data_IF_167148274000
#
_entry.id   IF_167148274000
#
_cell.length_a   1.000
_cell.length_b   1.000
_cell.length_c   1.000
_cell.angle_alpha   90.00
_cell.angle_beta   90.00
_cell.angle_gamma   90.00
#
_symmetry.space_group_name_H-M   'P 1'
#
loop_
_entity.id
_entity.type
_entity.pdbx_description
1 polymer ?
#
# COMPACT_ATOMS: atom_id res chain seq x y z
N UNK A 1 -30.78 -18.74 -6.82
CA UNK A 1 -32.69 -18.01 -6.92
C UNK A 1 -33.61 -18.75 -5.60
N UNK A 2 -33.76 -17.75 -4.46
CA UNK A 2 -34.17 -18.11 -3.60
C UNK A 2 -35.85 -17.68 -3.99
N UNK A 3 -36.21 -16.50 -4.31
CA UNK A 3 -37.69 -16.18 -4.95
C UNK A 3 -37.63 -15.80 -6.33
N UNK A 4 -37.90 -16.79 -7.24
CA UNK A 4 -37.93 -16.51 -8.87
C UNK A 4 -38.95 -15.47 -9.22
N UNK A 5 -38.84 -14.54 -9.67
CA UNK A 5 -39.31 -13.69 -10.69
C UNK A 5 -39.57 -13.48 -11.89
N UNK A 6 -40.35 -13.35 -12.97
CA UNK A 6 -40.66 -12.56 -14.23
C UNK A 6 -40.52 -10.96 -14.33
N UNK A 7 -39.80 -10.41 -15.27
CA UNK A 7 -40.55 -9.42 -16.18
C UNK A 7 -40.95 -9.29 -17.29
N UNK A 8 -41.99 -8.60 -17.18
CA UNK A 8 -42.49 -8.06 -18.44
C UNK A 8 -41.93 -8.12 -19.88
N UNK A 9 -40.63 -8.73 -19.95
CA UNK A 9 -39.56 -8.88 -20.85
C UNK A 9 -39.60 -10.51 -21.33
N UNK A 10 -39.92 -10.78 -20.13
CA UNK A 10 -40.30 -12.77 -19.99
C UNK A 10 -38.74 -13.15 -19.24
N UNK A 11 -37.69 -12.40 -19.11
CA UNK A 11 -36.63 -12.63 -18.15
C UNK A 11 -36.96 -13.00 -17.14
N UNK A 12 -36.36 -14.22 -16.07
CA UNK A 12 -36.28 -14.20 -14.88
C UNK A 12 -35.45 -14.14 -14.17
N UNK A 13 -35.63 -13.87 -12.59
CA UNK A 13 -35.01 -12.84 -12.46
C UNK A 13 -34.64 -13.66 -10.58
N UNK A 14 -33.87 -13.13 -10.00
CA UNK A 14 -34.06 -13.03 -8.25
C UNK A 14 -34.63 -11.97 -8.20
N UNK A 15 -35.86 -11.89 -7.15
CA UNK A 15 -37.03 -10.79 -6.70
C UNK A 15 -35.73 -9.10 -6.03
N UNK A 16 -35.35 -9.72 -4.98
CA UNK A 16 -34.23 -9.16 -4.67
C UNK A 16 -33.62 -8.35 -5.39
N UNK A 17 -32.56 -9.12 -6.31
CA UNK A 17 -31.93 -8.55 -6.58
C UNK A 17 -32.58 -7.48 -8.03
N UNK A 18 -33.34 -7.99 -8.59
CA UNK A 18 -34.26 -6.66 -9.74
C UNK A 18 -34.92 -5.94 -8.83
N UNK A 19 -35.77 -5.79 -7.84
CA UNK A 19 -35.83 -4.93 -6.97
C UNK A 19 -34.95 -3.81 -6.71
N UNK A 20 -33.99 -4.44 -6.03
CA UNK A 20 -32.54 -3.18 -5.38
C UNK A 20 -32.51 -2.71 -6.87
N UNK A 21 -32.30 -3.36 -8.00
CA UNK A 21 -31.41 -3.39 -9.72
C UNK A 21 -32.52 -1.74 -10.13
N UNK A 22 -33.53 -1.96 -10.05
CA UNK A 22 -35.01 -1.18 -10.33
C UNK A 22 -34.75 0.41 -9.22
N UNK A 23 -34.63 -0.05 -8.13
CA UNK A 23 -34.55 1.23 -6.92
C UNK A 23 -33.26 1.63 -7.36
N UNK A 24 -32.42 0.93 -7.96
CA UNK A 24 -30.94 2.15 -7.75
C UNK A 24 -31.05 2.94 -9.04
N UNK A 25 -31.40 2.42 -10.41
CA UNK A 25 -31.72 3.06 -11.61
C UNK A 25 -32.98 4.27 -10.99
N UNK A 26 -33.77 4.34 -10.56
CA UNK A 26 -34.62 5.69 -9.37
C UNK A 26 -34.25 6.20 -9.19
N UNK A 27 -33.49 6.49 -8.30
CA UNK A 27 -32.63 7.07 -7.46
C UNK A 27 -31.81 7.99 -8.27
N UNK A 28 -31.40 7.15 -9.12
CA UNK A 28 -30.20 8.23 -10.14
C UNK A 28 -31.25 8.96 -11.00
N UNK A 29 -32.24 8.83 -11.54
CA UNK A 29 -33.17 9.08 -12.68
C UNK A 29 -32.83 8.55 -14.02
N UNK A 30 -32.48 7.47 -13.91
CA UNK A 30 -31.95 6.76 -15.08
C UNK A 30 -33.22 5.80 -15.51
N UNK A 31 -33.24 5.99 -17.24
CA UNK A 31 -34.31 4.81 -17.67
C UNK A 31 -34.17 3.43 -16.93
N UNK A 32 -35.06 2.44 -16.39
CA UNK A 32 -35.03 1.04 -16.21
C UNK A 32 -35.16 0.16 -17.31
N UNK A 33 -33.77 -0.04 -16.99
CA UNK A 33 -33.47 -1.33 -18.41
C UNK A 33 -32.73 -2.76 -17.60
N UNK A 34 -33.70 -3.62 -18.01
CA UNK A 34 -33.59 -4.89 -17.94
C UNK A 34 -31.89 -4.80 -18.17
N UNK A 35 -31.62 -5.95 -16.82
CA UNK A 35 -30.30 -6.28 -16.73
C UNK A 35 -29.86 -7.35 -17.85
N UNK A 36 -30.74 -8.49 -18.19
CA UNK A 36 -29.79 -9.09 -19.73
C UNK A 36 -30.44 -8.44 -20.63
N UNK A 37 -30.90 -7.65 -20.73
CA UNK A 37 -31.53 -7.07 -22.41
C UNK A 37 -30.69 -6.04 -22.56
N UNK A 38 -30.91 -5.31 -21.80
CA UNK A 38 -30.26 -3.86 -21.61
C UNK A 38 -31.44 -2.98 -22.48
N UNK A 39 -32.78 -3.27 -22.32
CA UNK A 39 -33.76 -2.77 -23.12
C UNK A 39 -34.44 -2.16 -22.19
N UNK A 40 -35.38 -0.92 -22.89
CA UNK A 40 -35.87 -0.73 -21.29
C UNK A 40 -37.14 -1.08 -21.32
N UNK A 41 -37.45 -1.63 -19.88
CA UNK A 41 -38.68 -2.14 -18.94
C UNK A 41 -40.25 -0.95 -19.34
N UNK A 42 -40.85 -1.44 -20.22
CA UNK A 42 -42.12 -0.81 -19.76
C UNK A 42 -42.77 -1.04 -19.08
N UNK A 43 -42.61 -1.80 -18.31
CA UNK A 43 -43.72 -1.94 -16.97
C UNK A 43 -42.23 -2.37 -15.76
N UNK A 44 -43.00 -2.27 -14.76
CA UNK A 44 -41.57 -2.37 -13.47
C UNK A 44 -42.53 -3.73 -12.12
N UNK A 45 -43.65 -3.89 -12.90
CA UNK A 45 -44.55 -5.55 -12.08
C UNK A 45 -43.80 -6.35 -12.60
N UNK A 46 -43.08 -7.44 -11.56
CA UNK A 46 -42.82 -8.55 -11.24
C UNK A 46 -43.81 -9.34 -10.96
N UNK A 47 -43.61 -10.60 -12.12
CA UNK A 47 -44.46 -11.90 -12.01
C UNK A 47 -44.18 -12.51 -10.72
N UNK A 48 -44.43 -13.48 -9.77
CA UNK A 48 -43.77 -14.22 -9.23
C UNK A 48 -43.96 -15.63 -9.78
N UNK A 49 -42.94 -16.31 -10.09
CA UNK A 49 -43.25 -17.68 -10.43
C UNK A 49 -43.39 -18.82 -9.50
N UNK A 50 -44.10 -18.54 -8.73
CA UNK A 50 -44.82 -19.67 -7.80
C UNK A 50 -44.77 -21.05 -7.95
N UNK A 51 -45.81 -20.93 -9.38
CA UNK A 51 -46.12 -22.40 -10.36
C UNK A 51 -44.82 -22.99 -10.40
N UNK A 52 -43.61 -22.55 -11.10
CA UNK A 52 -42.22 -22.80 -11.12
C UNK A 52 -41.66 -23.44 -10.23
N UNK A 53 -41.26 -22.77 -9.51
CA UNK A 53 -40.91 -23.17 -7.94
C UNK A 53 -41.29 -24.58 -7.31
N UNK A 54 -42.54 -24.54 -7.12
CA UNK A 54 -43.01 -25.86 -7.09
C UNK A 54 -43.42 -27.31 -7.49
N UNK A 55 -43.13 -26.48 -8.94
CA UNK A 55 -42.91 -28.02 -10.24
C UNK A 55 -41.30 -28.01 -10.10
N UNK A 56 -40.52 -27.51 -9.70
CA UNK A 56 -39.32 -27.83 -9.06
C UNK A 56 -38.87 -28.41 -8.47
N UNK A 57 -39.76 -28.02 -7.41
CA UNK A 57 -39.45 -28.42 -5.89
C UNK A 57 -40.08 -29.95 -6.04
N UNK A 58 -40.96 -30.48 -6.61
CA UNK A 58 -41.52 -31.46 -7.01
C UNK A 58 -41.01 -32.19 -8.00
N UNK A 59 -40.50 -31.89 -8.88
CA UNK A 59 -39.54 -32.94 -9.70
C UNK A 59 -38.30 -33.05 -8.76
N UNK A 60 -37.72 -32.08 -7.80
CA UNK A 60 -36.35 -33.21 -7.03
C UNK A 60 -36.59 -34.04 -6.34
N UNK A 61 -38.22 -33.43 -5.78
CA UNK A 61 -38.66 -34.77 -4.63
C UNK A 61 -38.99 -36.10 -5.31
N UNK A 62 -39.21 -35.93 -6.57
CA UNK A 62 -38.98 -37.27 -7.02
C UNK A 62 -37.76 -37.90 -7.74
N UNK A 63 -36.75 -36.92 -7.71
CA UNK A 63 -35.54 -37.03 -8.06
C UNK A 63 -34.09 -37.20 -6.98
N UNK A 64 -34.28 -38.12 -5.78
CA UNK A 64 -33.15 -37.66 -4.86
C UNK A 64 -32.06 -37.68 -5.35
N UNK A 65 -31.63 -38.16 -6.51
CA UNK A 65 -29.92 -38.38 -7.00
C UNK A 65 -29.82 -36.70 -7.33
N UNK A 66 -30.93 -36.49 -7.87
CA UNK A 66 -30.49 -34.98 -8.24
C UNK A 66 -30.11 -33.59 -7.14
N UNK A 67 -30.92 -34.01 -5.97
CA UNK A 67 -30.67 -32.94 -4.62
C UNK A 67 -28.85 -33.74 -4.06
N UNK A 68 -29.43 -34.90 -3.96
CA UNK A 68 -27.76 -35.06 -3.60
C UNK A 68 -26.08 -34.60 -4.65
N UNK A 69 -26.66 -34.81 -5.91
CA UNK A 69 -25.26 -34.18 -6.88
C UNK A 69 -25.10 -32.77 -6.63
N UNK A 70 -26.67 -31.79 -6.24
CA UNK A 70 -26.17 -30.24 -5.80
C UNK A 70 -25.83 -30.20 -4.60
N UNK A 71 -26.14 -30.82 -3.72
CA UNK A 71 -25.48 -30.54 -2.48
C UNK A 71 -23.53 -30.45 -2.39
N UNK A 72 -23.49 -32.07 -3.70
CA UNK A 72 -22.12 -32.37 -3.22
C UNK A 72 -21.78 -30.82 -4.25
N UNK A 73 -21.86 -31.11 -5.34
CA UNK A 73 -21.50 -29.82 -6.10
C UNK A 73 -21.40 -28.21 -5.24
N UNK A 74 -22.45 -28.15 -3.96
CA UNK A 74 -22.03 -26.62 -3.10
C UNK A 74 -21.00 -27.10 -2.44
N UNK A 75 -21.43 -28.40 -1.55
CA UNK A 75 -20.16 -28.20 -0.71
C UNK A 75 -18.49 -28.76 -1.69
N UNK A 76 -18.46 -28.77 -2.68
CA UNK A 76 -17.18 -28.93 -3.63
C UNK A 76 -16.94 -27.34 -3.83
N UNK A 77 -17.60 -26.54 -3.96
CA UNK A 77 -17.56 -24.99 -4.42
C UNK A 77 -16.81 -24.34 -3.19
N UNK A 78 -17.77 -24.88 -1.82
CA UNK A 78 -17.41 -24.19 -0.68
C UNK A 78 -15.88 -24.93 -0.20
N UNK A 79 -15.84 -26.00 -0.67
CA UNK A 79 -14.22 -26.10 -0.16
C UNK A 79 -13.53 -25.65 -1.07
N UNK A 80 -13.36 -25.82 -2.05
CA UNK A 80 -12.96 -24.99 -3.01
C UNK A 80 -11.85 -24.04 -2.93
N UNK A 81 -13.51 -23.06 -2.70
CA UNK A 81 -12.65 -21.20 -2.08
C UNK A 81 -12.43 -21.39 -0.87
N UNK A 82 -12.46 -22.39 0.55
CA UNK A 82 -11.81 -22.13 1.80
C UNK A 82 -10.14 -22.84 1.04
N UNK A 83 -9.97 -23.61 0.28
CA UNK A 83 -8.99 -23.98 -0.27
C UNK A 83 -7.95 -22.81 -0.85
N UNK A 84 -8.53 -22.00 -1.59
CA UNK A 84 -7.95 -20.79 -2.31
C UNK A 84 -7.67 -19.61 -1.07
N UNK A 85 -8.47 -19.50 -0.38
CA UNK A 85 -8.57 -18.62 1.03
C UNK A 85 -7.26 -19.14 1.77
N UNK A 86 -6.95 -20.38 2.29
CA UNK A 86 -5.76 -21.21 2.56
C UNK A 86 -4.74 -20.45 1.89
N UNK A 87 -4.63 -20.97 1.33
CA UNK A 87 -3.77 -20.75 0.34
C UNK A 87 -3.13 -19.47 -0.18
N UNK A 88 -3.91 -18.58 -0.53
CA UNK A 88 -3.63 -16.68 -0.22
C UNK A 88 -3.49 -16.88 1.40
N UNK A 89 -3.90 -17.18 2.02
CA UNK A 89 -3.19 -16.75 3.44
C UNK A 89 -1.89 -17.40 4.30
N UNK A 90 -1.21 -18.46 2.89
CA UNK A 90 -0.48 -18.95 3.34
C UNK A 90 0.42 -18.18 2.42
N UNK A 91 0.08 -17.89 0.94
CA UNK A 91 1.20 -16.76 0.42
C UNK A 91 1.22 -15.37 1.17
N UNK A 92 0.63 -15.22 1.58
CA UNK A 92 0.50 -13.74 2.53
C UNK A 92 1.30 -13.78 3.67
N UNK A 93 1.56 -14.36 4.34
CA UNK A 93 2.12 -14.63 5.54
C UNK A 93 3.45 -14.94 5.49
N UNK A 94 3.52 -15.72 3.67
CA UNK A 94 5.53 -16.01 3.37
C UNK A 94 5.60 -14.77 2.89
N UNK A 95 5.32 -14.15 2.09
CA UNK A 95 5.43 -12.78 1.38
C UNK A 95 6.05 -11.65 2.65
N UNK A 96 4.60 -11.55 3.58
CA UNK A 96 5.66 -10.68 4.91
C UNK A 96 6.82 -11.16 5.90
N UNK A 97 6.94 -12.86 5.97
CA UNK A 97 7.94 -13.05 6.27
C UNK A 97 9.44 -12.56 5.78
N UNK A 98 8.95 -12.51 4.25
CA UNK A 98 10.58 -12.03 2.96
C UNK A 98 10.60 -10.45 3.31
N UNK A 99 9.08 -9.90 3.38
CA UNK A 99 9.68 -8.22 3.13
C UNK A 99 10.35 -7.80 5.09
N UNK A 100 10.13 -8.79 6.38
CA UNK A 100 10.85 -8.73 7.24
C UNK A 100 11.87 -8.81 7.21
N UNK A 101 12.33 -10.11 6.13
CA UNK A 101 13.99 -10.33 6.24
C UNK A 101 14.26 -9.17 5.58
N UNK A 102 13.71 -8.83 4.03
CA UNK A 102 14.33 -7.85 3.38
C UNK A 102 14.36 -6.61 4.16
N UNK A 103 13.60 -6.14 5.05
CA UNK A 103 14.06 -5.04 6.08
C UNK A 103 15.09 -5.16 6.85
N UNK A 104 15.14 -6.18 7.47
CA UNK A 104 16.16 -6.32 8.38
C UNK A 104 17.69 -6.19 7.84
N UNK A 105 17.83 -7.13 6.72
CA UNK A 105 18.61 -6.89 6.13
C UNK A 105 19.21 -5.00 5.41
N UNK A 106 18.28 -4.73 4.82
CA UNK A 106 18.57 -3.26 4.79
C UNK A 106 18.81 -2.52 6.25
N UNK A 107 18.26 -2.52 7.44
CA UNK A 107 18.20 -1.88 8.32
C UNK A 107 20.55 -1.98 8.68
N UNK A 108 20.76 -3.85 8.27
CA UNK A 108 21.95 -3.83 9.30
C UNK A 108 23.12 -3.39 7.48
N UNK A 109 22.36 -3.15 6.34
CA UNK A 109 23.31 -2.31 5.52
C UNK A 109 23.50 -1.17 5.49
N UNK A 110 22.24 -0.12 5.90
CA UNK A 110 22.14 1.36 6.28
C UNK A 110 23.32 1.29 7.76
N UNK A 111 23.15 0.56 8.76
CA UNK A 111 24.45 0.84 9.46
C UNK A 111 25.43 0.51 9.26
N UNK A 112 25.95 -0.62 7.99
CA UNK A 112 27.32 -0.94 8.12
C UNK A 112 27.89 0.61 6.75
N UNK A 113 26.82 1.03 6.18
CA UNK A 113 27.48 2.41 5.55
C UNK A 113 27.50 3.52 6.47
N UNK A 114 26.88 3.77 6.73
CA UNK A 114 26.95 4.63 8.34
C UNK A 114 28.36 4.37 8.73
N UNK A 115 28.98 3.30 9.25
CA UNK A 115 29.53 3.04 9.84
C UNK A 115 31.25 3.38 9.13
N UNK A 116 30.52 3.02 7.99
CA UNK A 116 32.00 3.18 6.70
C UNK A 116 31.82 4.61 6.43
N UNK A 117 31.08 5.60 6.02
CA UNK A 117 31.48 6.91 6.15
C UNK A 117 31.62 7.57 7.76
N UNK A 118 31.50 7.18 8.66
CA UNK A 118 32.15 7.37 10.35
C UNK A 118 33.55 7.41 9.98
N UNK A 119 33.86 6.45 9.56
CA UNK A 119 36.00 5.86 9.37
C UNK A 119 36.00 6.84 8.22
N UNK A 120 35.83 7.39 7.14
CA UNK A 120 35.77 7.94 5.73
C UNK A 120 35.93 9.42 6.36
N UNK A 121 35.25 10.09 7.73
CA UNK A 121 35.06 11.40 8.27
C UNK A 121 36.43 11.44 8.75
N UNK A 122 36.96 10.29 9.86
CA UNK A 122 37.59 10.30 10.69
C UNK A 122 39.10 10.39 9.34
N UNK A 123 39.08 9.50 9.19
CA UNK A 123 40.44 9.84 7.89
C UNK A 123 40.30 10.94 7.43
N UNK A 124 39.71 11.88 6.63
CA UNK A 124 39.29 13.09 5.96
C UNK A 124 40.26 13.98 6.91
N UNK A 125 39.35 13.82 8.62
CA UNK A 125 40.08 14.76 9.60
C UNK A 125 41.35 14.45 10.00
N UNK A 126 42.15 13.07 9.95
CA UNK A 126 43.60 13.40 10.36
C UNK A 126 44.12 13.57 8.87
N UNK A 127 43.54 13.23 7.90
CA UNK A 127 44.08 14.29 6.70
C UNK A 127 44.56 15.75 6.57
N UNK A 128 43.10 16.22 6.56
CA UNK A 128 43.41 17.97 7.13
C UNK A 128 44.11 18.15 8.05
N UNK A 129 44.37 17.48 9.09
CA UNK A 129 45.37 17.80 10.13
C UNK A 129 46.59 17.93 9.95
N UNK A 130 46.93 16.64 9.16
CA UNK A 130 48.33 16.85 8.46
C UNK A 130 49.15 17.34 7.46
N UNK A 131 47.99 18.21 6.70
CA UNK A 131 47.74 19.49 5.91
C UNK A 131 48.18 20.50 6.19
N UNK A 132 47.34 20.74 7.71
CA UNK A 132 47.81 21.68 8.31
C UNK A 132 48.86 22.04 9.16
N UNK A 133 49.74 20.74 9.48
CA UNK A 133 50.80 20.82 10.09
C UNK A 133 51.87 20.95 9.00
N UNK A 134 51.74 20.60 7.97
CA UNK A 134 52.49 20.27 6.44
C UNK A 134 53.01 21.86 6.03
N UNK A 135 52.29 23.03 6.02
CA UNK A 135 51.56 24.09 5.77
C UNK A 135 52.50 25.14 7.14
N UNK A 136 52.19 24.72 8.43
CA UNK A 136 52.68 25.47 9.46
C UNK A 136 54.67 24.94 9.36
N UNK A 137 54.71 23.73 9.03
CA UNK A 137 56.64 23.11 9.26
C UNK A 137 57.25 23.91 7.56
N UNK A 138 56.05 24.36 6.66
CA UNK A 138 56.66 25.54 5.18
C UNK A 138 56.69 26.47 5.58
N UNK A 139 55.88 27.28 6.77
CA UNK A 139 55.97 28.50 7.13
C UNK A 139 57.28 28.92 7.72
N UNK A 140 57.46 27.89 8.51
CA UNK A 140 58.70 27.55 10.13
C UNK A 140 59.70 27.91 8.71
N UNK A 141 59.91 26.99 8.39
CA UNK A 141 60.93 27.22 7.14
C UNK A 141 61.32 28.20 6.23
N UNK A 142 60.24 28.83 5.75
CA UNK A 142 60.37 29.86 5.11
C UNK A 142 60.58 31.15 5.37
N UNK A 143 60.31 31.60 7.05
CA UNK A 143 60.89 32.08 7.98
C UNK A 143 62.48 32.20 8.61
N UNK A 144 62.62 30.70 8.41
CA UNK A 144 64.27 30.41 9.18
C UNK A 144 65.17 30.85 7.65
N UNK A 145 64.41 30.76 6.59
CA UNK A 145 65.18 31.10 5.46
C UNK A 145 65.52 32.16 5.18
N UNK A 146 64.58 33.30 5.57
CA UNK A 146 64.42 34.51 5.16
C UNK A 146 65.45 34.97 6.36
N UNK A 147 65.31 34.66 7.67
CA UNK A 147 66.53 34.89 8.62
C UNK A 147 67.91 34.14 7.99
N UNK A 148 68.58 33.55 7.50
CA UNK A 148 69.40 32.86 7.27
C UNK A 148 69.76 33.60 6.11
N UNK A 149 69.21 34.31 5.29
CA UNK A 149 69.41 35.19 4.24
C UNK A 149 69.66 36.40 4.52
N UNK A 150 69.23 37.39 5.50
CA UNK A 150 69.57 37.87 6.50
C UNK A 150 70.94 38.25 6.94
N UNK A 151 70.91 36.95 7.92
CA UNK A 151 72.57 36.87 8.31
C UNK A 151 73.63 36.62 6.91
N UNK A 152 73.20 35.76 6.08
CA UNK A 152 74.28 35.24 5.03
C UNK A 152 74.70 36.61 4.36
N UNK A 153 73.58 37.50 4.30
CA UNK A 153 74.41 38.68 3.64
C UNK A 153 75.25 39.72 4.68
N UNK A 154 74.53 39.89 5.85
CA UNK A 154 75.26 40.31 6.05
C UNK A 154 77.04 40.27 6.86
N UNK A 155 77.29 38.95 6.83
CA UNK A 155 78.34 38.22 6.76
C UNK A 155 79.34 38.08 5.35
N UNK A 156 78.39 38.36 3.74
CA UNK A 156 79.30 38.59 2.99
C UNK A 156 79.96 39.91 3.06
N UNK A 157 78.98 40.98 3.45
CA UNK A 157 79.37 42.53 3.48
C UNK A 157 80.49 42.47 4.18
N UNK A 158 81.14 41.94 5.14
CA UNK A 158 81.92 41.66 5.98
C UNK A 158 83.34 41.06 5.62
N UNK A 159 82.92 40.38 4.40
CA UNK A 159 84.18 39.69 3.91
C UNK A 159 84.90 40.26 3.01
N UNK A 160 84.67 41.40 2.26
CA UNK A 160 85.21 41.82 1.06
C UNK A 160 85.78 41.43 -0.35
N UNK A 161 86.08 39.80 -0.24
CA UNK A 161 87.04 39.73 -1.89
C UNK A 161 86.48 38.59 -2.26
N UNK A 162 85.10 37.94 -1.84
CA UNK A 162 84.15 36.75 -2.18
C UNK A 162 82.93 36.48 -2.86
N UNK A 163 83.14 37.83 -2.57
CA UNK A 163 81.48 38.36 -2.70
C UNK A 163 80.87 37.72 -4.01
N UNK A 164 80.86 37.46 -5.47
CA UNK A 164 80.91 37.23 -6.44
C UNK A 164 80.26 35.66 -6.58
N UNK A 165 81.37 34.76 -5.98
CA UNK A 165 80.88 32.92 -6.06
C UNK A 165 80.23 33.19 -4.85
N UNK A 166 79.62 33.75 -3.89
CA UNK A 166 79.05 33.73 -2.78
C UNK A 166 77.48 34.05 -3.75
N UNK A 167 77.46 34.98 -4.33
CA UNK A 167 76.32 35.65 -4.66
C UNK A 167 75.67 34.23 -5.94
N UNK A 168 76.01 33.99 -6.59
CA UNK A 168 76.02 32.85 -7.58
C UNK A 168 75.72 31.36 -7.00
N UNK A 169 76.41 31.39 -5.91
CA UNK A 169 75.73 29.84 -4.82
C UNK A 169 74.28 30.74 -4.27
N UNK A 170 74.10 31.61 -3.38
CA UNK A 170 72.83 31.90 -3.27
C UNK A 170 71.88 32.33 -3.75
N UNK A 171 72.18 32.35 -5.02
CA UNK A 171 71.34 32.66 -6.51
C UNK A 171 70.80 31.10 -6.24
N UNK A 172 71.19 30.02 -6.80
CA UNK A 172 71.53 29.05 -6.97
C UNK A 172 70.51 28.62 -5.62
N UNK A 173 70.43 28.42 -4.85
CA UNK A 173 69.76 28.18 -3.33
C UNK A 173 68.67 28.62 -3.76
N UNK A 174 68.65 29.61 -3.67
CA UNK A 174 67.31 30.53 -3.96
C UNK A 174 66.05 29.86 -5.19
N UNK A 175 66.60 29.73 -6.41
CA UNK A 175 66.14 29.26 -7.34
C UNK A 175 65.79 27.56 -7.24
N UNK A 176 66.45 27.30 -6.41
CA UNK A 176 66.20 25.41 -6.22
C UNK A 176 64.89 25.33 -5.12
N UNK A 177 65.14 26.64 -3.87
CA UNK A 177 64.01 26.32 -3.05
C UNK A 177 62.67 27.15 -3.44
N UNK A 178 62.65 28.34 -4.73
CA UNK A 178 61.67 29.02 -4.97
C UNK A 178 60.70 27.36 -5.38
N UNK A 179 61.53 26.87 -6.73
CA UNK A 179 60.89 25.82 -7.06
C UNK A 179 60.57 24.56 -6.37
N UNK A 180 61.05 24.12 -5.31
CA UNK A 180 60.64 23.51 -4.40
C UNK A 180 59.24 23.69 -3.84
N UNK A 181 59.20 25.46 -3.31
CA UNK A 181 57.74 25.64 -3.22
C UNK A 181 56.84 26.01 -3.87
N UNK A 182 56.95 26.22 -5.31
CA UNK A 182 56.18 25.82 -5.98
C UNK A 182 55.41 24.43 -6.62
N UNK A 183 56.43 23.53 -6.68
CA UNK A 183 55.91 22.18 -6.87
C UNK A 183 55.03 21.85 -5.17
N UNK A 184 55.29 22.26 -4.35
CA UNK A 184 54.70 22.03 -2.91
C UNK A 184 53.31 22.70 -3.04
N UNK A 185 53.28 24.13 -3.80
CA UNK A 185 52.08 24.59 -3.64
C UNK A 185 51.40 24.15 -4.85
N UNK A 186 51.77 23.08 -5.78
CA UNK A 186 51.15 22.84 -6.70
C UNK A 186 50.41 21.44 -5.94
N UNK A 187 51.03 20.80 -4.95
CA UNK A 187 50.97 19.10 -4.72
C UNK A 187 49.48 19.92 -3.54
N UNK A 188 49.54 21.14 -2.67
CA UNK A 188 48.14 21.63 -2.22
C UNK A 188 47.31 21.78 -3.03
N UNK A 189 47.48 22.50 -4.03
CA UNK A 189 46.33 22.71 -4.70
C UNK A 189 45.40 21.29 -5.38
N UNK A 190 46.38 20.67 -5.82
CA UNK A 190 46.16 18.85 -6.29
C UNK A 190 45.10 18.46 -5.09
N UNK A 191 45.89 18.55 -3.71
CA UNK A 191 45.46 17.98 -2.42
C UNK A 191 43.71 18.98 -2.36
N UNK A 192 43.85 19.58 -2.23
CA UNK A 192 42.29 20.61 -2.10
C UNK A 192 41.42 20.45 -3.34
N UNK A 193 41.59 19.90 -4.20
CA UNK A 193 40.83 19.87 -5.56
C UNK A 193 39.99 18.66 -5.06
N UNK A 194 40.90 17.32 -4.59
CA UNK A 194 40.57 16.32 -4.45
C UNK A 194 39.69 16.23 -3.01
N UNK A 195 40.03 17.06 -2.47
CA UNK A 195 39.10 16.86 -0.87
C UNK A 195 37.40 17.57 -1.45
N UNK A 196 37.80 18.95 -1.80
CA UNK A 196 36.60 19.29 -2.79
C UNK A 196 35.59 18.68 -3.43
N UNK A 197 36.50 17.67 -4.09
CA UNK A 197 35.31 16.65 -5.00
C UNK A 197 34.75 15.77 -4.31
N UNK A 198 35.63 15.30 -3.32
CA UNK A 198 35.13 14.00 -2.28
C UNK A 198 33.86 14.95 -1.07
N UNK A 199 34.47 16.14 -1.17
CA UNK A 199 33.01 16.86 -0.72
C UNK A 199 31.58 17.04 -1.04
N UNK A 200 32.19 17.35 -2.41
CA UNK A 200 31.06 17.13 -3.37
C UNK A 200 30.10 16.14 -3.54
N UNK A 201 31.00 14.73 -3.79
CA UNK A 201 30.26 13.35 -3.79
C UNK A 201 29.91 13.22 -2.72
N UNK A 202 30.27 13.40 -1.23
CA UNK A 202 29.48 13.06 0.11
C UNK A 202 27.98 14.01 0.06
N UNK A 203 27.85 15.14 -0.59
CA UNK A 203 26.88 16.11 -0.51
C UNK A 203 26.14 15.10 -1.66
N UNK A 204 26.19 14.87 -3.08
CA UNK A 204 25.12 13.67 -3.48
C UNK A 204 24.69 12.81 -3.33
N UNK A 205 25.85 11.85 -2.09
CA UNK A 205 25.46 10.59 -1.45
C UNK A 205 23.67 10.87 -0.33
N UNK A 206 24.64 11.91 0.54
CA UNK A 206 23.37 12.77 1.21
C UNK A 206 21.63 12.81 0.54
N UNK A 207 22.04 13.34 -0.29
CA UNK A 207 20.72 13.61 -1.45
C UNK A 207 20.15 12.34 -1.99
N UNK A 208 20.73 11.14 -2.28
CA UNK A 208 20.70 10.15 -2.98
C UNK A 208 19.88 9.30 -1.98
N UNK A 209 20.31 9.26 -0.20
CA UNK A 209 19.64 8.71 0.94
C UNK A 209 18.77 9.64 1.54
N UNK A 210 18.80 10.85 1.42
CA UNK A 210 17.24 11.54 1.71
C UNK A 210 16.13 10.94 0.87
N UNK A 211 16.55 10.93 -0.92
CA UNK A 211 14.88 10.81 -1.41
C UNK A 211 15.24 9.22 -1.53
N UNK A 212 16.08 7.94 -1.13
CA UNK A 212 15.48 7.17 -1.03
C UNK A 212 14.79 6.90 0.79
N UNK A 213 15.11 7.62 1.61
CA UNK A 213 14.26 7.54 2.67
C UNK A 213 12.72 8.28 2.36
N UNK A 214 12.85 8.88 2.08
CA UNK A 214 11.10 9.81 1.68
C UNK A 214 10.52 8.85 0.56
N UNK A 215 11.02 8.29 -0.19
CA UNK A 215 10.19 6.96 -1.33
C UNK A 215 9.56 5.68 -0.37
N UNK A 216 11.49 5.13 0.43
CA UNK A 216 10.86 4.58 1.67
C UNK A 216 9.35 5.07 2.27
N UNK A 217 9.57 5.83 3.32
CA UNK A 217 8.29 6.48 3.93
C UNK A 217 7.08 6.16 2.96
N UNK A 218 7.14 7.36 1.90
CA UNK A 218 5.39 6.89 0.80
C UNK A 218 5.28 5.51 0.62
N UNK A 219 6.08 4.63 0.11
CA UNK A 219 5.66 2.97 0.19
C UNK A 219 5.20 2.54 1.13
N UNK A 220 5.66 2.74 2.46
CA UNK A 220 5.28 2.30 3.96
C UNK A 220 3.86 2.79 4.11
N UNK A 221 3.49 4.69 3.69
CA UNK A 221 2.23 5.00 3.98
C UNK A 221 1.36 4.00 3.06
N UNK A 222 1.53 4.11 1.54
CA UNK A 222 0.84 3.58 1.05
C UNK A 222 1.03 1.76 1.12
N UNK A 223 1.58 0.79 1.58
CA UNK A 223 1.20 -0.24 2.09
C UNK A 223 -0.11 0.13 3.58
N UNK A 224 0.33 0.57 4.40
CA UNK A 224 -0.68 0.98 5.76
C UNK A 224 -2.00 1.66 5.20
N UNK A 225 -2.26 2.36 3.96
CA UNK A 225 -3.35 2.49 3.81
C UNK A 225 -4.36 1.29 2.93
N UNK A 226 -3.06 0.16 2.40
CA UNK A 226 -4.11 -0.98 1.79
C UNK A 226 -4.45 -1.95 2.12
N UNK A 227 -3.48 -1.48 3.65
CA UNK A 227 -4.08 -2.62 5.01
C UNK A 227 -5.27 -2.17 5.96
N UNK A 228 -5.83 -0.85 5.72
CA UNK A 228 -6.53 -0.52 6.52
C UNK A 228 -7.93 -0.53 5.61
N UNK A 229 -7.71 -0.29 3.95
CA UNK A 229 -8.65 -0.69 2.98
C UNK A 229 -9.19 -2.52 3.84
N UNK A 230 -8.06 -3.47 3.35
CA UNK A 230 -8.53 -4.55 3.76
C UNK A 230 -9.04 -5.14 5.25
N UNK A 231 -8.88 -4.46 5.99
CA UNK A 231 -9.31 -4.47 7.60
C UNK A 231 -10.71 -3.60 7.71
N UNK A 232 -10.95 -2.79 6.61
CA UNK A 232 -12.66 -2.35 6.21
C UNK A 232 -13.66 -3.09 5.85
N UNK A 233 -12.66 -3.96 4.45
CA UNK A 233 -13.38 -5.23 3.95
C UNK A 233 -13.71 -6.45 5.02
N UNK A 234 -12.82 -6.72 5.47
CA UNK A 234 -12.77 -7.77 6.57
C UNK A 234 -14.08 -7.49 7.79
N UNK A 235 -14.24 -6.11 8.43
CA UNK A 235 -15.51 -5.49 9.18
C UNK A 235 -16.52 -5.85 8.49
N UNK A 236 -16.47 -5.39 7.09
CA UNK A 236 -18.03 -5.52 6.29
C UNK A 236 -18.45 -7.33 6.21
N UNK A 237 -17.14 -7.86 5.69
CA UNK A 237 -17.90 -9.47 5.73
C UNK A 237 -18.33 -10.08 7.36
N UNK A 238 -17.43 -9.60 8.03
CA UNK A 238 -18.11 -9.87 9.68
C UNK A 238 -19.50 -9.38 10.12
N UNK A 239 -19.70 -8.08 9.77
CA UNK A 239 -21.27 -7.82 9.93
C UNK A 239 -22.28 -8.06 8.54
N UNK A 240 -22.10 -8.73 7.75
CA UNK A 240 -22.76 -9.95 6.83
C UNK A 240 -22.61 -10.78 7.65
N UNK A 241 -22.07 -12.00 8.18
CA UNK A 241 -22.18 -12.83 8.88
C UNK A 241 -22.98 -12.91 10.14
N UNK A 242 -22.62 -11.95 10.79
CA UNK A 242 -23.47 -11.44 12.35
C UNK A 242 -25.09 -11.12 11.67
N UNK A 243 -25.46 -10.84 10.95
CA UNK A 243 -26.54 -10.52 10.04
C UNK A 243 -27.52 -11.71 9.70
N UNK A 244 -25.92 -12.13 8.79
CA UNK A 244 -26.73 -14.14 8.76
C UNK A 244 -27.01 -14.91 9.42
N UNK A 245 -26.54 -15.02 10.86
CA UNK A 245 -27.17 -15.37 11.83
C UNK A 245 -28.13 -14.88 12.68
N UNK A 246 -28.44 -13.89 12.50
CA UNK A 246 -29.21 -13.33 13.18
C UNK A 246 -30.55 -14.01 12.47
N UNK A 247 -30.63 -13.48 11.09
CA UNK A 247 -31.49 -14.56 10.39
C UNK A 247 -32.05 -15.46 10.57
N UNK A 248 -30.67 -16.43 10.90
CA UNK A 248 -31.23 -18.13 11.13
C UNK A 248 -31.40 -17.87 12.47
N UNK A 249 -31.26 -17.09 12.99
CA UNK A 249 -32.32 -17.79 14.68
C UNK A 249 -33.58 -17.26 14.54
N UNK A 250 -33.77 -15.46 14.34
CA UNK A 250 -35.01 -15.61 13.54
C UNK A 250 -36.04 -16.72 12.80
N UNK A 251 -35.32 -17.24 11.59
CA UNK A 251 -35.57 -18.15 10.91
C UNK A 251 -35.92 -19.47 11.90
N UNK A 252 -35.19 -19.81 13.06
CA UNK A 252 -35.49 -20.85 13.43
C UNK A 252 -36.62 -21.08 14.87
N UNK A 253 -37.06 -19.53 15.25
CA UNK A 253 -38.16 -19.75 16.41
C UNK A 253 -39.02 -19.63 15.72
N UNK A 254 -39.21 -18.73 14.00
CA UNK A 254 -40.93 -18.89 13.38
C UNK A 254 -40.79 -20.56 13.36
N UNK A 255 -40.38 -21.38 12.75
CA UNK A 255 -39.94 -22.85 12.80
C UNK A 255 -40.61 -23.35 14.06
N UNK A 256 -39.93 -22.83 14.88
CA UNK A 256 -40.07 -23.52 16.67
C UNK A 256 -42.09 -23.28 16.97
N UNK A 257 -42.17 -21.47 16.69
CA UNK A 257 -43.76 -21.71 16.57
C UNK A 257 -44.29 -21.99 16.11
N UNK A 258 -43.46 -22.44 14.59
CA UNK A 258 -45.07 -23.01 13.67
C UNK A 258 -45.27 -24.75 13.96
N UNK A 259 -44.12 -25.18 14.94
CA UNK A 259 -43.82 -26.61 15.58
C UNK A 259 -44.77 -26.43 16.60
N UNK A 260 -44.48 -25.08 17.54
CA UNK A 260 -46.05 -25.33 18.83
C UNK A 260 -47.06 -25.40 18.45
N UNK A 261 -47.36 -24.80 17.29
CA UNK A 261 -49.19 -24.44 16.96
C UNK A 261 -49.26 -26.08 16.18
N UNK A 262 -48.49 -26.66 15.28
CA UNK A 262 -48.89 -27.99 14.85
C UNK A 262 -49.26 -29.19 15.98
N UNK A 263 -48.23 -28.73 17.00
CA UNK A 263 -48.28 -29.30 17.71
C UNK A 263 -49.49 -29.72 18.57
N UNK A 264 -49.73 -28.21 18.75
CA UNK A 264 -51.12 -27.94 19.79
C UNK A 264 -52.53 -28.25 18.99
N UNK A 265 -52.58 -27.83 17.96
CA UNK A 265 -53.57 -28.57 16.90
C UNK A 265 -53.59 -30.22 16.98
N UNK A 266 -52.59 -30.80 17.34
CA UNK A 266 -52.58 -32.61 17.06
C UNK A 266 -53.06 -32.72 18.26
N UNK A 267 -52.96 -32.08 19.60
CA UNK A 267 -53.18 -32.53 20.47
C UNK A 267 -54.83 -32.35 20.97
N UNK A 268 -55.05 -31.45 20.36
CA UNK A 268 -56.51 -30.75 20.48
C UNK A 268 -57.38 -31.73 19.73
N UNK A 269 -57.15 -32.19 18.29
CA UNK A 269 -57.72 -32.75 17.64
C UNK A 269 -57.68 -34.08 18.65
N UNK A 270 -56.58 -34.88 19.22
CA UNK A 270 -56.57 -36.01 19.56
C UNK A 270 -57.58 -36.06 21.25
N UNK A 271 -57.49 -34.91 21.57
CA UNK A 271 -58.37 -35.02 22.68
C UNK A 271 -60.23 -35.25 22.96
N UNK A 272 -60.50 -35.34 21.34
CA UNK A 272 -62.33 -35.41 21.47
C UNK A 272 -62.66 -37.18 21.91
N UNK A 273 -61.60 -37.75 21.26
CA UNK A 273 -62.42 -39.29 21.63
C UNK A 273 -63.02 -40.05 22.80
N UNK A 274 -63.36 -39.05 24.07
CA UNK A 274 -64.10 -39.75 25.21
C UNK A 274 -64.86 -39.31 25.56
N UNK A 275 -65.96 -38.58 24.94
CA UNK A 275 -67.36 -38.49 25.51
C UNK A 275 -68.70 -39.20 25.09
N UNK A 276 -69.21 -39.78 26.27
CA UNK A 276 -70.42 -41.06 25.92
C UNK A 276 -71.30 -40.42 24.67
N UNK A 277 -71.70 -41.75 24.09
CA UNK A 277 -72.88 -41.55 22.81
C UNK A 277 -73.74 -41.18 23.48
N UNK A 278 -74.20 -39.93 22.72
CA UNK A 278 -74.95 -39.23 22.28
C UNK A 278 -75.37 -38.39 21.16
N UNK A 279 -76.04 -38.75 19.82
CA UNK A 279 -75.66 -38.40 18.73
C UNK A 279 -76.21 -37.14 18.71
N UNK A 280 -75.58 -35.76 18.69
CA UNK A 280 -75.96 -34.38 18.92
C UNK A 280 -76.18 -34.33 17.58
N UNK A 281 -77.07 -33.52 16.72
CA UNK A 281 -76.76 -33.28 15.24
C UNK A 281 -75.90 -32.36 14.72
N UNK A 282 -75.21 -31.84 13.95
CA UNK A 282 -73.95 -30.92 13.47
C UNK A 282 -74.95 -29.17 13.33
N UNK A 283 -74.35 -28.46 14.62
CA UNK A 283 -74.93 -27.19 14.61
C UNK A 283 -73.62 -26.60 13.13
N UNK A 284 -73.84 -26.35 12.28
CA UNK A 284 -72.80 -25.41 11.42
C UNK A 284 -72.68 -23.91 12.08
N UNK A 285 -71.40 -24.21 13.00
CA UNK A 285 -70.97 -23.01 13.70
C UNK A 285 -70.25 -22.65 12.63
N UNK A 286 -70.18 -21.35 11.47
CA UNK A 286 -69.54 -20.60 11.00
C UNK A 286 -68.29 -20.16 11.87
N UNK A 287 -67.05 -19.71 11.79
CA UNK A 287 -66.41 -19.06 12.29
C UNK A 287 -66.29 -17.75 11.87
N UNK A 288 -67.18 -16.63 12.50
CA UNK A 288 -66.93 -15.30 12.01
C UNK A 288 -65.65 -14.84 12.76
N UNK A 289 -64.44 -14.97 11.87
CA UNK A 289 -63.15 -13.81 12.31
C UNK A 289 -63.80 -13.09 12.44
N UNK A 290 -63.76 -12.38 13.32
CA UNK A 290 -63.70 -10.29 13.85
C UNK A 290 -61.93 -10.31 13.96
N UNK A 291 -61.91 -9.62 12.81
CA UNK A 291 -60.25 -9.21 12.56
C UNK A 291 -60.84 -7.60 13.50
N UNK A 292 -60.43 -7.78 14.43
CA UNK A 292 -59.98 -6.43 15.81
C UNK A 292 -58.88 -5.22 15.39
N UNK A 293 -59.03 -4.48 14.30
CA UNK A 293 -57.96 -3.30 13.99
C UNK A 293 -57.22 -2.75 14.82
N UNK A 294 -57.88 -2.41 15.91
CA UNK A 294 -57.18 -1.49 17.05
C UNK A 294 -56.07 -2.48 17.86
N UNK A 295 -55.09 -2.59 17.23
CA UNK A 295 -53.48 -2.45 17.99
C UNK A 295 -52.57 -1.06 17.81
N UNK A 296 -52.50 -0.18 18.59
CA UNK A 296 -51.27 1.18 18.32
C UNK A 296 -50.52 0.28 18.85
N UNK A 297 -49.15 -0.31 18.10
CA UNK A 297 -47.87 -0.24 18.07
C UNK A 297 -46.98 0.60 18.74
N UNK A 298 -46.38 0.32 19.91
CA UNK A 298 -45.13 1.74 20.55
C UNK A 298 -43.92 2.14 19.29
N UNK A 299 -44.19 2.72 18.11
CA UNK A 299 -43.30 3.45 17.96
C UNK A 299 -43.44 4.81 18.00
N UNK A 300 -42.58 5.84 19.39
CA UNK A 300 -42.83 6.88 19.54
C UNK A 300 -41.91 6.99 18.60
N UNK A 301 -41.65 7.30 17.40
CA UNK A 301 -40.81 8.30 16.61
C UNK A 301 -40.34 9.73 17.31
N UNK A 302 -39.69 10.17 18.54
CA UNK A 302 -38.94 11.68 18.62
C UNK A 302 -38.48 12.19 17.35
N UNK A 303 -39.42 13.37 17.14
CA UNK A 303 -38.82 14.25 16.30
C UNK A 303 -38.06 15.61 17.05
N UNK A 304 -36.65 15.70 16.56
CA UNK A 304 -36.06 16.56 17.04
C UNK A 304 -36.05 17.23 16.15
N UNK A 305 -36.65 18.14 15.86
CA UNK A 305 -36.26 19.53 14.69
C UNK A 305 -35.27 20.27 15.11
N UNK A 306 -34.09 19.67 14.80
CA UNK A 306 -33.05 21.02 14.67
C UNK A 306 -33.06 21.67 13.74
N UNK A 307 -33.60 22.70 13.37
CA UNK A 307 -33.43 23.65 12.28
C UNK A 307 -31.90 23.66 12.01
N UNK A 308 -31.54 23.99 10.97
CA UNK A 308 -30.47 24.74 10.34
C UNK A 308 -30.90 24.95 9.15
N UNK A 309 -29.70 26.67 8.82
CA UNK A 309 -30.36 27.37 8.16
C UNK A 309 -30.00 27.03 6.15
N UNK A 310 -30.64 27.79 5.75
CA UNK A 310 -30.71 28.14 4.06
C UNK A 310 -29.10 28.61 3.79
N UNK A 311 -28.49 27.47 3.04
CA UNK A 311 -27.60 28.26 2.01
C UNK A 311 -27.62 28.01 1.25
N UNK A 312 -28.00 29.50 0.02
CA UNK A 312 -27.75 29.64 -1.16
C UNK A 312 -26.87 29.06 -1.67
N UNK A 313 -26.98 27.63 -2.40
CA UNK A 313 -25.85 27.12 -3.86
C UNK A 313 -26.20 28.02 -5.35
N UNK A 314 -25.30 29.28 -5.40
CA UNK A 314 -25.20 30.23 -6.66
C UNK A 314 -24.86 29.10 -7.36
N UNK A 315 -25.10 28.71 -8.63
CA UNK A 315 -24.54 28.23 -9.37
C UNK A 315 -24.06 29.16 -10.02
N UNK A 316 -22.61 28.84 -9.80
CA UNK A 316 -21.25 28.78 -11.08
C UNK A 316 -20.97 28.21 -11.64
N UNK A 317 -21.29 28.93 -13.25
CA UNK A 317 -20.98 28.13 -14.30
C UNK A 317 -19.33 28.83 -14.71
N UNK A 318 -18.77 27.32 -14.06
CA UNK A 318 -17.10 27.40 -14.84
C UNK A 318 -16.72 27.62 -16.56
N UNK A 319 -16.24 27.55 -16.96
CA UNK A 319 -16.47 28.21 -18.46
C UNK A 319 -15.05 26.98 -18.83
N UNK A 320 -15.06 26.60 -20.31
CA UNK A 320 -14.36 25.47 -20.67
C UNK A 320 -12.77 25.50 -20.50
N UNK A 321 -11.90 24.70 -19.74
CA UNK A 321 -10.51 24.58 -19.86
C UNK A 321 -10.26 24.28 -21.38
N UNK A 322 -8.94 25.38 -21.48
CA UNK A 322 -8.55 24.50 -23.01
C UNK A 322 -7.59 23.59 -23.07
N UNK A 323 -7.56 22.60 -24.38
CA UNK A 323 -6.61 21.62 -24.43
C UNK A 323 -5.45 22.07 -24.35
N UNK A 324 -3.93 22.35 -23.72
CA UNK A 324 -2.79 22.71 -24.31
C UNK A 324 -2.32 21.42 -24.77
N UNK A 325 -1.95 21.49 -25.95
CA UNK A 325 -0.82 20.20 -26.09
C UNK A 325 0.55 20.55 -25.88
N UNK A 326 0.80 19.69 -25.22
CA UNK A 326 2.34 19.24 -24.94
C UNK A 326 3.13 18.72 -25.79
N UNK A 327 4.06 19.03 -26.13
CA UNK A 327 5.14 18.74 -27.36
C UNK A 327 5.51 16.92 -27.39
N UNK A 328 5.16 16.49 -27.92
CA UNK A 328 6.19 15.30 -28.47
C UNK A 328 7.16 15.25 -27.85
N UNK A 329 8.40 14.74 -27.07
CA UNK A 329 9.81 13.82 -26.95
C UNK A 329 9.92 13.47 -28.00
N UNK A 330 10.28 13.39 -29.38
CA UNK A 330 11.05 12.68 -30.04
C UNK A 330 12.55 12.38 -29.76
N UNK A 331 13.07 11.58 -29.31
CA UNK A 331 14.19 11.34 -28.57
C UNK A 331 14.29 9.70 -28.55
N UNK A 332 14.59 8.76 -28.75
CA UNK A 332 15.24 7.75 -28.50
C UNK A 332 16.32 7.67 -27.77
N UNK A 333 16.43 7.43 -26.41
CA UNK A 333 17.57 7.44 -25.63
C UNK A 333 17.36 5.88 -24.53
N UNK A 334 18.02 5.12 -25.02
CA UNK A 334 18.25 3.64 -24.54
C UNK A 334 18.45 3.79 -22.93
N UNK A 335 17.30 3.88 -22.16
CA UNK A 335 17.19 3.79 -20.44
C UNK A 335 18.25 2.56 -20.22
N UNK A 336 19.56 2.32 -20.56
CA UNK A 336 20.28 1.09 -19.69
C UNK A 336 20.73 1.68 -18.50
N UNK A 337 19.84 0.34 -17.66
CA UNK A 337 20.05 0.36 -16.34
C UNK A 337 21.33 1.08 -15.34
N UNK A 338 21.36 1.97 -15.01
CA UNK A 338 22.66 2.72 -14.33
C UNK A 338 22.68 1.95 -12.99
N UNK A 339 21.82 0.94 -12.82
CA UNK A 339 22.37 -0.72 -11.76
C UNK A 339 23.20 -1.33 -12.55
N UNK A 340 23.65 -1.06 -13.58
CA UNK A 340 24.13 -2.27 -14.47
C UNK A 340 25.78 -1.72 -14.33
N UNK A 341 25.91 -0.61 -14.53
CA UNK A 341 27.23 0.23 -14.63
C UNK A 341 27.91 -0.06 -13.47
N UNK A 342 27.26 0.43 -12.05
CA UNK A 342 27.75 0.04 -10.72
C UNK A 342 28.30 -1.15 -10.15
N UNK A 343 27.83 -2.19 -10.65
CA UNK A 343 28.11 -3.99 -10.23
C UNK A 343 29.42 -4.43 -11.50
N UNK A 344 29.48 -3.70 -12.93
CA UNK A 344 30.69 -3.90 -13.11
C UNK A 344 32.02 -3.77 -12.58
N UNK A 345 32.11 -2.15 -12.78
CA UNK A 345 33.17 -1.86 -11.94
C UNK A 345 33.90 -2.15 -10.77
N UNK A 346 32.45 -2.89 -10.04
CA UNK A 346 33.09 -3.61 -8.42
C UNK A 346 34.17 -4.75 -8.46
N UNK A 347 33.70 -5.77 -9.47
CA UNK A 347 34.57 -6.63 -9.54
C UNK A 347 35.88 -6.53 -10.52
N UNK A 348 35.97 -5.30 -10.84
CA UNK A 348 37.73 -5.59 -12.17
C UNK A 348 38.22 -4.45 -10.70
N UNK A 349 37.96 -3.97 -9.75
CA UNK A 349 38.79 -3.52 -9.09
C UNK A 349 40.24 -4.24 -7.60
N UNK A 350 39.54 -5.70 -7.87
CA UNK A 350 39.68 -7.05 -6.99
C UNK A 350 41.30 -7.62 -7.60
N UNK A 351 41.36 -7.47 -8.15
CA UNK A 351 42.67 -8.26 -8.80
C UNK A 351 44.28 -7.19 -9.12
N UNK A 352 44.78 -6.43 -8.19
CA UNK A 352 46.09 -6.42 -8.25
C UNK A 352 46.22 -6.07 -6.71
N UNK A 353 47.98 -6.69 -6.82
CA UNK A 353 48.62 -6.16 -5.44
C UNK A 353 48.24 -6.92 -4.19
N UNK A 354 49.12 -8.34 -4.02
CA UNK A 354 49.79 -9.37 -3.34
C UNK A 354 50.88 -9.97 -3.61
N UNK A 355 51.70 -9.15 -3.91
CA UNK A 355 53.18 -9.49 -3.79
C UNK A 355 53.76 -9.03 -2.58
N UNK A 356 53.98 -10.01 -1.55
CA UNK A 356 54.80 -10.26 -0.29
C UNK A 356 55.87 -10.67 -0.77
N UNK A 357 56.52 -9.15 -0.80
CA UNK A 357 58.51 -9.29 -0.62
C UNK A 357 58.62 -9.83 1.25
N UNK A 358 59.04 -10.85 1.73
CA UNK A 358 59.22 -11.68 2.44
C UNK A 358 61.12 -11.26 2.24
N UNK A 359 61.56 -11.12 3.99
CA UNK A 359 63.00 -10.82 4.03
C UNK A 359 63.95 -12.45 4.30
N UNK A 360 64.90 -12.17 2.97
CA UNK A 360 66.01 -13.00 3.85
C UNK A 360 67.52 -12.82 2.63
#
# INVERSE_FOLDING_TARGET
MVDPVATVDGCVYDREYIEQWIRKRQQKNKPILSPATGMELPSKVLMPLVALQRGVEAYLAHRPEFKASIMRARSSESSEEVVRLEQALGEAATAKAQAEESRDKAVLEVAALKQRAQKQKAVLGEFKEAARRLCKQLQTQKAALATSETDAKQQLLAAGAKHDELQDALAQVRADFEQRCEASEGACAKLQAEVSQVECRCLELQDVFAQAKSDGEQRLRAAEAKNADLQNVIRRREEQLRQSRRWSATLRQELDAEDQLVCGWKESASGSSQADGKPIAPIVNEPVIRVDTSSPGPFRAVERTRGLPAMSVVSGLDPPVPHARLPQPDGCFAAGSASQWLWQNALTSSRSSSKLVGPY
#
